data_IF_665306089273
#
_entry.id   IF_665306089273
#
_cell.length_a   1.000
_cell.length_b   1.000
_cell.length_c   1.000
_cell.angle_alpha   90.00
_cell.angle_beta   90.00
_cell.angle_gamma   90.00
#
_symmetry.space_group_name_H-M   'P 1'
#
loop_
_entity.id
_entity.type
_entity.pdbx_description
1 polymer ?
#
# COMPACT_ATOMS: atom_id res chain seq x y z
N UNK A 1 8.80 1.54 -12.15
CA UNK A 1 10.06 1.63 -11.25
C UNK A 1 9.73 1.75 -10.14
N UNK A 2 9.96 1.05 -9.67
CA UNK A 2 10.47 0.56 -7.96
C UNK A 2 11.20 1.70 -7.48
N UNK A 3 10.96 2.96 -6.60
CA UNK A 3 11.70 3.50 -6.13
C UNK A 3 11.72 2.54 -4.45
N UNK A 4 13.27 2.89 -3.97
CA UNK A 4 13.48 2.46 -2.49
C UNK A 4 14.21 4.03 -2.30
N UNK A 5 13.38 4.66 -1.38
CA UNK A 5 13.82 6.43 -0.84
C UNK A 5 13.86 6.13 0.56
N UNK A 6 14.89 5.89 1.38
CA UNK A 6 15.24 6.26 2.85
C UNK A 6 15.05 7.15 3.14
N UNK A 7 14.32 7.25 4.04
CA UNK A 7 13.34 8.09 5.32
C UNK A 7 14.20 7.89 6.45
N UNK A 8 13.55 8.70 7.55
CA UNK A 8 14.32 8.68 8.71
C UNK A 8 13.10 10.04 9.20
N UNK A 9 12.64 9.14 10.82
CA UNK A 9 11.38 10.37 11.76
C UNK A 9 12.13 11.79 11.37
N UNK A 10 10.85 12.60 11.04
CA UNK A 10 11.16 14.11 11.07
C UNK A 10 11.81 14.55 12.22
N UNK A 11 11.40 13.81 13.28
CA UNK A 11 11.82 14.38 14.41
C UNK A 11 13.09 13.81 15.26
N UNK A 12 13.28 12.70 14.46
CA UNK A 12 14.89 11.94 15.25
C UNK A 12 15.87 12.07 14.84
N UNK A 13 16.35 12.87 13.93
CA UNK A 13 17.86 13.06 13.16
C UNK A 13 17.45 12.10 12.02
N UNK A 14 18.69 12.42 11.57
CA UNK A 14 19.15 11.39 10.45
C UNK A 14 19.91 9.65 11.30
N UNK A 15 19.10 9.15 12.17
CA UNK A 15 19.41 8.47 13.11
C UNK A 15 19.02 6.67 12.10
N UNK A 16 20.27 6.07 11.75
CA UNK A 16 20.20 4.95 11.03
C UNK A 16 19.81 4.11 11.77
N UNK A 17 18.94 3.72 12.63
CA UNK A 17 18.51 2.81 13.86
C UNK A 17 17.26 2.94 13.46
N UNK A 18 16.93 4.23 13.53
CA UNK A 18 15.16 4.63 13.00
C UNK A 18 15.03 4.81 11.60
N UNK A 19 15.92 4.21 10.81
CA UNK A 19 15.56 4.63 8.75
C UNK A 19 14.41 3.25 8.58
N UNK A 20 13.77 4.07 7.72
CA UNK A 20 12.84 2.69 7.11
C UNK A 20 13.40 2.89 5.19
N UNK A 21 12.93 2.21 4.56
CA UNK A 21 12.80 1.67 3.00
C UNK A 21 11.72 2.21 2.75
N UNK A 22 10.98 2.98 1.94
CA UNK A 22 9.59 3.54 1.67
C UNK A 22 10.06 2.49 0.19
N UNK A 23 9.23 1.58 -0.12
CA UNK A 23 9.07 1.29 -1.32
C UNK A 23 7.61 1.20 -2.14
N UNK A 24 7.77 1.66 -3.36
CA UNK A 24 6.90 2.19 -4.13
C UNK A 24 6.70 1.90 -5.20
N UNK A 25 5.15 1.31 -5.66
CA UNK A 25 5.36 0.27 -7.18
C UNK A 25 3.61 0.82 -7.36
N UNK A 26 3.94 0.88 -8.87
CA UNK A 26 2.75 1.45 -9.60
C UNK A 26 2.42 0.78 -10.85
N UNK A 27 1.19 0.47 -11.08
CA UNK A 27 0.48 0.32 -12.14
C UNK A 27 -0.42 0.39 -13.01
N UNK A 28 0.47 1.73 -13.99
CA UNK A 28 0.19 2.87 -14.51
C UNK A 28 -0.79 2.52 -15.92
N UNK A 29 -0.23 1.27 -16.12
CA UNK A 29 -0.25 0.41 -17.68
C UNK A 29 -1.45 -0.91 -18.02
N UNK A 30 -1.69 -1.07 -16.49
CA UNK A 30 -2.28 -2.50 -16.78
C UNK A 30 -3.46 -2.74 -15.71
N UNK A 31 -3.81 -1.62 -14.59
CA UNK A 31 -4.49 -1.59 -13.82
C UNK A 31 -4.96 -0.25 -13.68
N UNK A 32 -6.40 0.33 -13.75
CA UNK A 32 -7.10 2.04 -13.79
C UNK A 32 -7.96 1.89 -12.73
N UNK A 33 -7.85 2.84 -12.05
CA UNK A 33 -8.98 2.59 -10.99
C UNK A 33 -10.01 4.23 -12.04
N UNK A 34 -11.58 3.75 -11.11
CA UNK A 34 -12.26 4.50 -11.95
C UNK A 34 -12.29 5.50 -13.15
N UNK A 35 -12.86 5.25 -14.47
CA UNK A 35 -13.21 6.02 -15.97
C UNK A 35 -14.32 6.05 -16.33
N UNK A 36 -14.82 7.19 -16.33
CA UNK A 36 -16.19 7.23 -17.21
C UNK A 36 -16.24 6.27 -18.32
N UNK A 37 -17.62 6.33 -18.75
CA UNK A 37 -17.74 5.67 -19.55
C UNK A 37 -16.92 5.69 -20.94
N UNK A 38 -16.94 7.14 -21.27
CA UNK A 38 -16.58 7.79 -22.89
C UNK A 38 -14.82 7.34 -22.33
N UNK A 39 -13.84 7.75 -21.34
CA UNK A 39 -12.54 7.47 -21.35
C UNK A 39 -12.35 6.19 -21.36
N UNK A 40 -13.17 4.98 -21.27
CA UNK A 40 -13.14 3.96 -21.27
C UNK A 40 -13.06 3.41 -22.81
N UNK A 41 -13.63 3.88 -23.61
CA UNK A 41 -13.74 3.62 -25.38
C UNK A 41 -11.87 4.06 -26.09
N UNK A 42 -11.72 4.80 -25.10
CA UNK A 42 -9.65 5.38 -25.42
C UNK A 42 -9.24 4.70 -26.00
N UNK A 43 -8.29 4.40 -27.30
CA UNK A 43 -7.48 3.38 -27.46
C UNK A 43 -6.33 3.53 -26.64
N UNK A 44 -6.58 4.30 -25.74
CA UNK A 44 -4.92 3.85 -24.32
C UNK A 44 -5.47 3.59 -23.33
N UNK A 45 -6.33 3.07 -23.54
CA UNK A 45 -7.37 2.08 -22.12
C UNK A 45 -7.67 0.95 -22.65
N UNK A 46 -7.84 0.83 -24.02
CA UNK A 46 -8.41 -1.03 -24.49
C UNK A 46 -8.06 -2.04 -24.02
N UNK A 47 -6.80 -2.19 -23.13
CA UNK A 47 -6.31 -3.52 -22.66
C UNK A 47 -5.91 -3.59 -20.94
N UNK A 48 -6.69 -2.46 -20.77
CA UNK A 48 -6.38 -1.72 -19.06
C UNK A 48 -7.44 -3.06 -18.54
N UNK A 49 -7.40 -3.09 -17.44
CA UNK A 49 -8.31 -3.92 -15.83
C UNK A 49 -8.86 -2.47 -15.07
N UNK A 50 -9.88 -2.67 -15.81
CA UNK A 50 -10.78 -1.35 -14.62
C UNK A 50 -10.98 -1.85 -13.59
N UNK A 51 -11.05 -1.70 -12.54
CA UNK A 51 -10.62 -2.39 -11.19
C UNK A 51 -12.37 -2.04 -10.76
N UNK A 52 -13.18 -1.34 -10.94
CA UNK A 52 -14.25 -0.43 -10.76
C UNK A 52 -15.31 -1.66 -11.59
N UNK A 53 -14.99 -2.52 -12.38
CA UNK A 53 -16.06 -3.39 -13.12
C UNK A 53 -15.47 -5.62 -12.74
N UNK A 54 -14.48 -5.21 -11.80
CA UNK A 54 -14.13 -6.48 -11.49
C UNK A 54 -14.16 -5.97 -9.66
N UNK A 55 -15.38 -6.24 -9.14
CA UNK A 55 -16.10 -6.06 -7.86
C UNK A 55 -15.44 -7.55 -7.11
N UNK A 56 -14.42 -7.59 -6.01
CA UNK A 56 -14.24 -8.71 -5.21
C UNK A 56 -12.80 -8.67 -4.31
N UNK A 57 -12.58 -9.63 -3.76
CA UNK A 57 -11.69 -9.39 -2.58
C UNK A 57 -9.95 -9.92 -3.60
N UNK A 58 -9.13 -9.09 -3.33
CA UNK A 58 -7.47 -9.45 -4.22
C UNK A 58 -6.78 -9.40 -3.03
N UNK A 59 -5.99 -10.10 -3.76
CA UNK A 59 -4.34 -10.18 -2.46
C UNK A 59 -3.61 -9.78 -3.30
N UNK A 60 -2.51 -8.89 -2.69
CA UNK A 60 -1.05 -8.37 -3.26
C UNK A 60 -0.13 -9.08 -2.51
N UNK A 61 0.71 -9.58 -3.52
CA UNK A 61 1.60 -10.72 -3.08
C UNK A 61 3.04 -10.20 -4.06
N UNK A 62 4.02 -9.83 -2.48
CA UNK A 62 5.63 -9.24 -2.65
C UNK A 62 6.60 -10.01 -2.70
N UNK A 63 7.26 -10.61 -4.14
CA UNK A 63 8.32 -11.64 -4.56
C UNK A 63 9.38 -10.60 -4.55
N UNK A 64 10.49 -11.44 -3.72
CA UNK A 64 12.18 -11.00 -3.42
C UNK A 64 12.91 -12.19 -3.89
N UNK A 65 13.71 -12.54 -4.74
CA UNK A 65 14.55 -13.22 -5.51
C UNK A 65 13.41 -14.96 -5.62
N UNK A 66 12.19 -14.58 -5.88
CA UNK A 66 11.38 -15.74 -6.13
C UNK A 66 10.50 -15.85 -4.64
N UNK A 67 10.98 -15.84 -3.21
CA UNK A 67 10.28 -16.17 -2.13
C UNK A 67 9.43 -15.22 -2.04
N UNK A 68 7.95 -15.28 -1.70
CA UNK A 68 7.68 -14.56 -0.96
C UNK A 68 7.55 -13.55 0.60
N UNK A 69 7.94 -11.98 0.37
CA UNK A 69 7.90 -11.50 1.12
C UNK A 69 7.08 -11.06 2.00
N UNK A 70 5.95 -10.19 1.46
CA UNK A 70 4.84 -9.42 1.73
C UNK A 70 3.51 -9.76 1.11
N UNK A 71 2.35 -10.21 1.95
CA UNK A 71 1.64 -10.08 1.45
C UNK A 71 0.17 -8.99 2.21
N UNK A 72 -0.77 -8.84 1.41
CA UNK A 72 -1.37 -7.59 1.90
C UNK A 72 -3.17 -7.99 1.46
N UNK A 73 -4.44 -7.78 1.81
CA UNK A 73 -5.95 -7.89 0.76
C UNK A 73 -6.79 -6.71 0.97
N UNK A 74 -7.46 -6.90 -0.01
CA UNK A 74 -8.51 -5.35 -0.22
C UNK A 74 -9.09 -6.35 -0.89
N UNK A 75 -10.85 -5.11 -0.56
CA UNK A 75 -11.90 -5.40 -1.48
C UNK A 75 -11.88 -4.35 -2.16
N UNK A 76 -12.68 -4.79 -2.75
CA UNK A 76 -13.59 -3.83 -4.48
C UNK A 76 -14.76 -3.98 -4.43
N UNK A 77 -15.49 -3.19 -3.57
CA UNK A 77 -17.03 -2.98 -4.25
C UNK A 77 -17.25 -2.03 -4.95
N UNK A 78 -18.72 -1.52 -5.44
CA UNK A 78 -18.89 -0.65 -5.64
C UNK A 78 -18.04 0.79 -7.08
N UNK A 79 -16.86 0.05 -7.00
CA UNK A 79 -15.73 0.64 -7.95
C UNK A 79 -14.55 1.49 -7.00
N UNK A 80 -14.73 1.60 -5.96
CA UNK A 80 -14.06 1.83 -4.78
C UNK A 80 -13.39 0.66 -3.88
N UNK A 81 -12.27 1.19 -2.78
CA UNK A 81 -11.98 0.33 -2.05
C UNK A 81 -13.04 0.68 -1.01
N UNK A 82 -13.09 -0.87 -0.42
CA UNK A 82 -13.54 -1.18 0.91
C UNK A 82 -13.09 -0.20 2.06
N UNK A 83 -13.69 0.45 2.65
CA UNK A 83 -13.10 1.58 3.66
C UNK A 83 -12.90 0.21 4.52
N UNK A 84 -11.63 0.34 5.31
CA UNK A 84 -11.16 -0.48 6.60
C UNK A 84 -11.27 0.08 7.61
N UNK A 85 -11.65 1.70 7.59
CA UNK A 85 -11.75 2.77 8.81
C UNK A 85 -10.37 3.16 8.98
N UNK A 86 -9.54 2.83 8.76
CA UNK A 86 -7.82 3.19 8.96
C UNK A 86 -7.77 4.53 8.31
N UNK A 87 -7.66 4.52 6.78
CA UNK A 87 -7.81 5.82 6.59
C UNK A 87 -8.89 6.97 6.67
N UNK A 88 -9.85 7.31 7.26
CA UNK A 88 -10.42 8.03 7.89
C UNK A 88 -10.55 8.25 8.86
N UNK A 89 -9.99 6.73 9.92
CA UNK A 89 -9.92 7.26 11.34
C UNK A 89 -8.47 8.32 11.80
N UNK A 90 -7.98 8.19 10.85
CA UNK A 90 -6.43 8.92 10.33
C UNK A 90 -6.44 10.12 9.86
N UNK A 91 -7.02 10.79 9.48
CA UNK A 91 -7.48 11.75 8.54
C UNK A 91 -6.83 11.94 7.34
N UNK A 92 -6.66 10.46 6.72
CA UNK A 92 -5.79 10.66 5.35
C UNK A 92 -6.99 10.99 4.65
N UNK A 93 -6.20 11.81 3.33
CA UNK A 93 -7.48 11.55 2.18
C UNK A 93 -8.48 10.53 1.59
N UNK A 94 -9.56 11.06 0.81
CA UNK A 94 -10.32 10.09 0.65
C UNK A 94 -9.94 9.58 -0.34
N UNK A 95 -8.94 9.66 -1.25
CA UNK A 95 -8.80 8.71 -2.22
C UNK A 95 -7.38 7.91 -2.33
N UNK A 96 -7.06 7.51 -0.79
CA UNK A 96 -6.01 6.75 -0.62
C UNK A 96 -6.90 5.57 0.65
N UNK A 97 -6.26 4.74 0.55
CA UNK A 97 -6.77 3.51 1.69
C UNK A 97 -5.27 3.20 1.60
N UNK A 98 -5.30 2.57 3.41
CA UNK A 98 -3.87 2.20 4.28
C UNK A 98 -4.36 0.97 4.26
N UNK A 99 -3.85 -0.29 3.73
CA UNK A 99 -3.62 -1.74 4.48
C UNK A 99 -2.75 -2.42 5.68
N UNK A 100 -3.42 -3.27 6.09
CA UNK A 100 -2.05 -4.18 7.27
C UNK A 100 -1.64 -4.60 5.99
N UNK A 101 0.06 -5.09 6.11
CA UNK A 101 0.62 -5.62 5.23
C UNK A 101 1.32 -6.71 6.35
N UNK A 102 1.44 -8.42 5.98
CA UNK A 102 1.70 -9.15 6.62
C UNK A 102 3.02 -9.77 5.90
N UNK A 103 4.06 -9.90 7.23
CA UNK A 103 5.57 -10.04 6.92
C UNK A 103 5.73 -10.92 6.71
N UNK A 104 6.17 -12.25 6.06
CA UNK A 104 6.46 -13.49 5.80
C UNK A 104 8.04 -14.03 5.46
N UNK A 105 8.77 -13.03 4.52
CA UNK A 105 10.05 -13.31 4.65
C UNK A 105 11.25 -13.54 5.84
N UNK A 106 11.72 -14.71 5.88
CA UNK A 106 12.85 -14.99 6.79
C UNK A 106 14.09 -14.32 6.37
N UNK A 107 14.42 -13.59 5.48
CA UNK A 107 15.48 -13.18 4.75
C UNK A 107 15.50 -11.31 5.69
N UNK A 108 13.93 -10.66 5.68
CA UNK A 108 14.42 -9.60 6.67
C UNK A 108 14.25 -9.94 8.00
N UNK A 109 15.46 -9.00 8.40
CA UNK A 109 15.26 -8.65 10.05
C UNK A 109 14.54 -7.53 10.31
N UNK A 110 13.28 -8.47 10.30
CA UNK A 110 11.94 -7.25 10.59
C UNK A 110 11.86 -6.97 12.19
N UNK A 111 11.59 -5.86 12.95
CA UNK A 111 11.68 -5.86 13.93
C UNK A 111 9.86 -5.12 14.52
N UNK A 112 8.56 -5.79 14.64
CA UNK A 112 7.57 -5.72 15.03
C UNK A 112 7.38 -4.35 16.03
N UNK A 113 8.22 -4.59 17.31
CA UNK A 113 7.81 -3.38 17.99
C UNK A 113 8.19 -1.95 17.44
N UNK A 114 9.69 -2.08 16.89
CA UNK A 114 9.64 -0.84 16.14
C UNK A 114 9.14 0.02 15.32
N UNK A 115 8.44 -0.96 14.25
CA UNK A 115 7.96 -0.78 13.26
C UNK A 115 6.39 0.77 12.94
N UNK A 116 5.97 0.40 14.42
CA UNK A 116 5.07 1.61 14.65
C UNK A 116 5.89 2.56 15.10
N UNK A 117 6.64 2.38 16.10
CA UNK A 117 7.68 3.69 17.11
C UNK A 117 7.90 4.64 15.97
N UNK A 118 9.14 4.01 15.18
CA UNK A 118 9.41 4.31 14.07
C UNK A 118 8.98 4.59 12.61
N UNK A 119 8.43 3.73 12.23
CA UNK A 119 7.65 4.07 10.77
C UNK A 119 6.28 5.20 10.65
N UNK A 120 5.80 5.39 11.91
CA UNK A 120 4.42 6.59 12.30
C UNK A 120 5.63 6.99 13.40
N UNK A 121 6.30 7.31 13.64
CA UNK A 121 7.20 8.68 15.09
C UNK A 121 6.27 10.14 14.88
N UNK A 122 5.76 10.47 15.05
CA UNK A 122 5.12 11.42 15.53
C UNK A 122 3.67 12.11 14.70
N UNK A 123 3.36 10.52 14.15
CA UNK A 123 2.11 10.72 14.00
C UNK A 123 1.35 9.16 13.75
N UNK A 124 1.12 8.28 14.95
CA UNK A 124 0.89 6.89 15.05
C UNK A 124 -0.30 6.64 14.13
N UNK A 125 -0.54 5.98 13.59
CA UNK A 125 -1.49 5.54 12.80
C UNK A 125 -2.72 4.51 14.10
N UNK A 126 -4.13 5.81 14.47
CA UNK A 126 -4.55 4.68 15.60
C UNK A 126 -5.87 3.81 14.52
N UNK A 127 -5.07 2.35 15.67
CA UNK A 127 -6.57 1.45 15.17
C UNK A 127 -5.58 0.52 13.99
N UNK A 128 -4.15 0.78 13.55
CA UNK A 128 -2.87 -0.19 13.05
C UNK A 128 -2.63 -1.25 13.99
N UNK A 129 -3.11 -2.42 13.15
CA UNK A 129 -2.19 -3.97 13.60
C UNK A 129 -1.62 -4.31 12.59
N UNK A 130 -0.41 -4.83 12.80
CA UNK A 130 0.64 -5.51 12.67
C UNK A 130 0.19 -6.67 12.38
N UNK A 131 0.22 -7.36 10.97
CA UNK A 131 -0.04 -8.97 10.77
C UNK A 131 1.16 -10.00 10.21
#
# INVERSE_FOLDING_TARGET
>A
MSSAERRFPKNAGNNPALMWNQFEFKWYNKLLFLTGPEARNQTSNRNKIYINQSPGEYTVKVFYKGDQVRETKFTIANGEFTDNGLAKQNKISTDKVILPVKVMGTVDKWNAAAAKTDGFYGNPLIGFTLQ
#
